data_IF_666849447859
#
_entry.id   IF_666849447859
#
_cell.length_a   1.000
_cell.length_b   1.000
_cell.length_c   1.000
_cell.angle_alpha   90.00
_cell.angle_beta   90.00
_cell.angle_gamma   90.00
#
_symmetry.space_group_name_H-M   'P 1'
#
loop_
_entity.id
_entity.type
_entity.pdbx_description
1 polymer ?
#
# COMPACT_ATOMS: atom_id res chain seq x y z
N UNK A 1 27.38 -2.55 -2.79
CA UNK A 1 28.49 -2.22 -3.56
C UNK A 1 27.67 -1.77 -4.79
N UNK A 2 27.39 -0.64 -5.65
CA UNK A 2 26.87 -0.37 -6.60
C UNK A 2 26.13 -0.93 -7.73
N UNK A 3 24.74 -0.22 -7.54
CA UNK A 3 23.55 -0.52 -8.65
C UNK A 3 24.22 0.28 -9.65
N UNK A 4 24.44 -0.01 -10.90
CA UNK A 4 24.82 0.77 -12.19
C UNK A 4 23.63 1.79 -12.27
N UNK A 5 23.80 2.97 -11.98
CA UNK A 5 22.28 4.18 -12.36
C UNK A 5 23.01 4.25 -13.96
N UNK A 6 22.17 4.41 -14.53
CA UNK A 6 22.44 4.77 -16.36
C UNK A 6 22.23 6.39 -16.15
N UNK A 7 22.69 6.97 -16.83
CA UNK A 7 22.44 8.51 -17.13
C UNK A 7 21.06 9.29 -17.26
N UNK A 8 20.01 8.43 -17.29
CA UNK A 8 18.52 8.79 -16.81
C UNK A 8 18.27 8.55 -15.07
N UNK A 9 18.96 7.98 -14.57
CA UNK A 9 18.12 7.66 -12.99
C UNK A 9 18.25 6.15 -12.69
N UNK A 10 18.15 5.15 -13.95
CA UNK A 10 17.56 3.85 -13.56
C UNK A 10 18.26 2.79 -13.28
N UNK A 11 17.66 2.27 -11.92
CA UNK A 11 18.88 1.08 -11.16
C UNK A 11 18.08 0.12 -11.86
N UNK A 12 19.77 -0.62 -12.38
CA UNK A 12 19.85 -1.68 -13.18
C UNK A 12 19.29 -3.28 -12.17
N UNK A 13 20.04 -2.71 -10.65
CA UNK A 13 19.90 -4.19 -10.05
C UNK A 13 20.93 -3.38 -8.48
N UNK A 14 20.06 -4.23 -7.37
CA UNK A 14 20.70 -4.00 -5.94
C UNK A 14 19.88 -3.17 -5.43
N UNK A 15 19.64 -3.01 -3.85
CA UNK A 15 19.04 -2.33 -2.83
C UNK A 15 19.48 -1.59 -3.60
N UNK A 16 18.40 -0.19 -3.51
CA UNK A 16 17.82 1.04 -3.44
C UNK A 16 18.48 2.04 -2.35
N UNK A 17 19.44 2.13 -2.03
CA UNK A 17 20.08 2.79 -0.54
C UNK A 17 20.70 4.58 -1.42
N UNK A 18 19.01 4.85 -1.72
CA UNK A 18 19.20 6.81 -1.97
C UNK A 18 18.21 6.98 -1.20
N UNK A 19 19.16 8.74 -0.85
CA UNK A 19 18.30 9.55 -0.34
C UNK A 19 18.05 10.67 -1.58
N UNK A 20 17.30 9.73 -2.71
CA UNK A 20 16.92 10.20 -4.24
C UNK A 20 15.60 10.79 -3.54
N UNK A 21 15.07 11.94 -3.42
CA UNK A 21 13.59 12.42 -3.36
C UNK A 21 12.53 11.86 -3.61
N UNK A 22 12.50 11.44 -4.88
CA UNK A 22 11.51 10.68 -5.57
C UNK A 22 11.90 9.44 -6.87
N UNK A 23 11.96 8.12 -6.46
CA UNK A 23 12.07 7.48 -7.79
C UNK A 23 10.66 7.28 -8.78
N UNK A 24 11.33 6.91 -10.20
CA UNK A 24 10.49 7.20 -11.00
C UNK A 24 10.33 6.06 -12.38
N UNK A 25 9.45 5.24 -12.73
CA UNK A 25 9.19 4.13 -13.26
C UNK A 25 10.37 2.98 -13.53
N UNK A 26 11.03 2.68 -11.47
CA UNK A 26 12.44 2.14 -11.52
C UNK A 26 11.86 0.25 -11.00
N UNK A 27 12.92 -0.12 -11.13
CA UNK A 27 12.72 -1.71 -11.03
C UNK A 27 13.19 -2.12 -9.78
N UNK A 28 13.14 -1.57 -8.77
CA UNK A 28 14.86 -2.11 -7.62
C UNK A 28 13.98 -3.03 -6.73
N UNK A 29 14.52 -4.22 -6.66
CA UNK A 29 14.43 -5.20 -5.87
C UNK A 29 14.06 -4.87 -4.52
N UNK A 30 14.64 -3.79 -3.58
CA UNK A 30 14.18 -3.75 -2.18
C UNK A 30 14.62 -2.16 -2.30
N UNK A 31 13.47 -1.03 -1.49
CA UNK A 31 13.47 -0.10 -1.17
C UNK A 31 13.69 -0.11 0.17
N UNK A 32 14.91 0.95 1.20
CA UNK A 32 14.82 1.25 2.17
C UNK A 32 13.97 1.84 2.48
N UNK A 33 14.28 3.47 1.97
CA UNK A 33 13.81 4.68 2.10
C UNK A 33 13.57 5.47 0.80
N UNK A 34 12.64 5.95 0.68
CA UNK A 34 12.42 6.95 -0.91
C UNK A 34 11.34 7.91 -0.39
N UNK A 35 11.38 8.79 -0.53
CA UNK A 35 10.32 10.13 0.29
C UNK A 35 8.74 9.62 -0.88
N UNK A 36 8.63 9.46 -2.18
CA UNK A 36 8.00 8.89 -2.79
C UNK A 36 8.28 8.43 -4.18
N UNK A 37 7.41 7.52 -4.16
CA UNK A 37 7.67 6.11 -5.35
C UNK A 37 6.50 6.72 -6.26
N UNK A 38 6.83 6.75 -7.91
CA UNK A 38 5.84 6.73 -8.66
C UNK A 38 6.10 5.67 -10.34
N UNK A 39 5.02 4.53 -10.34
CA UNK A 39 5.09 3.78 -11.42
C UNK A 39 5.93 2.77 -11.51
N UNK A 40 6.58 2.21 -9.95
CA UNK A 40 7.47 1.55 -9.76
C UNK A 40 7.26 0.20 -9.10
N UNK A 41 8.18 -0.66 -9.30
CA UNK A 41 7.95 -2.39 -9.64
C UNK A 41 8.37 -2.79 -8.34
N UNK A 42 8.84 -2.31 -6.99
CA UNK A 42 9.81 -2.90 -6.06
C UNK A 42 8.87 -4.47 -5.56
N UNK A 43 9.89 -5.51 -5.14
CA UNK A 43 9.66 -6.40 -4.17
C UNK A 43 9.22 -6.31 -2.51
N UNK A 44 10.30 -5.21 -2.05
CA UNK A 44 10.34 -4.78 -0.81
C UNK A 44 10.16 -3.15 -0.56
N UNK A 45 9.16 -2.52 -0.05
CA UNK A 45 9.23 -1.10 0.40
C UNK A 45 9.67 -1.62 2.08
N UNK A 46 10.67 -0.89 2.74
CA UNK A 46 10.75 -0.75 4.04
C UNK A 46 9.73 0.29 4.10
N UNK A 47 10.05 1.72 4.04
CA UNK A 47 9.65 3.14 4.14
C UNK A 47 9.58 3.88 2.74
N UNK A 48 7.95 4.56 2.39
CA UNK A 48 8.41 5.33 1.64
C UNK A 48 6.65 5.89 1.91
N UNK A 49 6.78 7.15 2.38
CA UNK A 49 5.41 8.47 3.08
C UNK A 49 4.59 8.22 1.64
N UNK A 50 4.94 8.04 0.51
CA UNK A 50 3.58 8.42 -0.54
C UNK A 50 4.46 7.62 -1.69
N UNK A 51 3.02 6.57 -2.41
CA UNK A 51 2.93 5.74 -3.50
C UNK A 51 2.33 6.44 -4.44
N UNK A 52 2.51 5.68 -5.89
CA UNK A 52 1.25 6.51 -6.49
C UNK A 52 1.63 5.33 -7.79
N UNK A 53 0.77 4.33 -8.14
CA UNK A 53 0.67 3.10 -9.00
C UNK A 53 1.20 2.42 -9.48
N UNK A 54 2.43 2.03 -7.66
CA UNK A 54 3.25 1.14 -7.97
C UNK A 54 3.05 -0.47 -7.77
N UNK A 55 3.60 -1.11 -7.87
CA UNK A 55 3.22 -2.57 -7.57
C UNK A 55 4.21 -3.29 -6.74
N UNK A 56 4.14 -3.50 -5.53
CA UNK A 56 5.42 -4.02 -4.29
C UNK A 56 4.48 -5.40 -3.80
N UNK A 57 5.21 -5.99 -4.04
CA UNK A 57 4.86 -7.15 -3.28
C UNK A 57 4.67 -7.04 -1.77
N UNK A 58 5.45 -6.08 -1.08
CA UNK A 58 5.72 -6.10 0.55
C UNK A 58 5.93 -5.01 0.97
N UNK A 59 5.10 -4.00 1.56
CA UNK A 59 5.30 -2.70 2.16
C UNK A 59 5.19 -3.04 3.41
N UNK A 60 6.12 -2.27 4.51
CA UNK A 60 6.26 -2.36 6.08
C UNK A 60 5.23 -1.02 6.06
N UNK A 61 5.94 0.36 5.53
CA UNK A 61 5.24 1.79 6.15
C UNK A 61 5.24 2.43 4.96
N UNK A 62 3.99 2.47 4.77
CA UNK A 62 3.83 3.81 3.59
C UNK A 62 2.29 4.55 4.25
N UNK A 63 2.68 5.62 4.65
CA UNK A 63 1.52 6.22 5.15
C UNK A 63 0.65 6.55 4.07
N UNK A 64 1.08 6.77 2.81
CA UNK A 64 -0.46 6.81 1.65
C UNK A 64 0.24 6.22 0.32
N UNK A 65 -1.16 5.67 -0.13
CA UNK A 65 -1.26 5.28 -1.52
C UNK A 65 -2.08 5.29 -2.25
N UNK A 66 -1.67 5.06 -3.67
CA UNK A 66 -2.95 5.71 -4.52
C UNK A 66 -3.12 4.72 -5.90
N UNK A 67 -3.47 4.19 -5.99
CA UNK A 67 -3.63 2.84 -7.23
C UNK A 67 -2.82 2.46 -7.53
N UNK A 68 -2.55 1.65 -6.19
CA UNK A 68 -1.04 0.85 -5.81
C UNK A 68 -2.03 -0.68 -5.94
N UNK A 69 -1.08 -2.25 -6.30
CA UNK A 69 -1.47 -3.09 -5.81
C UNK A 69 -0.15 -3.95 -5.02
N UNK A 70 0.00 -3.73 -3.89
CA UNK A 70 0.20 -4.49 -2.83
C UNK A 70 -0.14 -5.90 -2.59
N UNK A 71 0.85 -6.82 -2.27
CA UNK A 71 0.33 -7.86 -1.55
C UNK A 71 0.51 -7.82 -0.42
N UNK A 72 0.94 -7.04 0.36
CA UNK A 72 1.38 -6.88 1.82
C UNK A 72 1.37 -5.74 2.36
N UNK A 73 0.23 -5.23 2.96
CA UNK A 73 1.07 -3.27 4.06
C UNK A 73 0.77 -3.73 5.43
N UNK A 74 1.64 -3.84 6.01
CA UNK A 74 2.49 -3.71 7.11
C UNK A 74 1.63 -2.77 8.02
N UNK A 75 1.58 -1.47 7.32
CA UNK A 75 1.30 -0.26 7.76
C UNK A 75 1.12 1.16 7.13
N UNK A 76 -0.38 1.38 6.95
CA UNK A 76 -0.20 2.74 6.20
C UNK A 76 -1.26 3.47 7.04
N UNK A 77 -1.48 4.69 6.40
CA UNK A 77 -2.79 5.80 7.19
C UNK A 77 -3.77 5.63 6.36
N UNK A 78 -3.61 6.11 4.75
CA UNK A 78 -4.59 6.08 4.09
C UNK A 78 -4.58 5.48 2.74
N UNK A 79 -5.23 4.73 2.40
CA UNK A 79 -5.01 3.87 0.75
C UNK A 79 -5.83 4.88 0.12
N UNK A 80 -6.61 4.63 -1.38
CA UNK A 80 -7.32 5.21 -2.19
C UNK A 80 -7.17 4.30 -3.58
N UNK A 81 -8.36 3.37 -3.50
CA UNK A 81 -8.26 2.92 -4.80
C UNK A 81 -7.00 1.81 -5.20
N UNK A 82 -7.16 1.00 -4.11
CA UNK A 82 -5.76 -0.09 -4.25
C UNK A 82 -6.53 -1.27 -3.94
N UNK A 83 -5.90 -2.08 -4.26
CA UNK A 83 -5.62 -3.98 -4.56
C UNK A 83 -4.68 -4.61 -3.66
N UNK A 84 -4.68 -4.45 -2.38
CA UNK A 84 -4.12 -4.92 -1.29
C UNK A 84 -4.48 -6.34 -1.30
N UNK A 85 -3.73 -7.88 -1.13
CA UNK A 85 -4.05 -8.93 -0.96
C UNK A 85 -4.56 -8.91 0.64
N UNK A 86 -3.44 -8.38 2.03
CA UNK A 86 -3.16 -8.08 2.99
C UNK A 86 -3.28 -6.84 3.19
N UNK A 87 -4.10 -6.38 4.27
CA UNK A 87 -3.82 -5.01 4.59
C UNK A 87 -3.64 -5.35 6.77
N UNK A 88 -2.27 -5.51 7.49
CA UNK A 88 -2.74 -5.72 8.73
C UNK A 88 -3.04 -4.52 9.84
N UNK A 89 -2.86 -2.77 9.02
CA UNK A 89 -2.83 -1.36 9.88
C UNK A 89 -3.30 -0.38 9.14
N UNK A 90 -4.29 0.17 8.35
CA UNK A 90 -4.44 1.04 7.52
C UNK A 90 -6.07 1.54 8.36
N UNK A 91 -5.55 2.77 9.64
CA UNK A 91 -6.70 3.72 9.61
C UNK A 91 -8.14 4.10 8.57
N UNK A 92 -7.79 4.42 7.49
CA UNK A 92 -8.51 4.51 6.28
C UNK A 92 -8.14 4.07 4.95
N UNK A 93 -9.63 3.53 4.47
CA UNK A 93 -9.49 2.84 2.83
C UNK A 93 -10.35 3.50 2.04
N UNK A 94 -10.53 3.90 0.75
CA UNK A 94 -11.58 4.23 -0.20
C UNK A 94 -11.47 3.58 -1.53
N UNK A 95 -12.28 3.47 -1.81
CA UNK A 95 -12.67 2.41 -2.99
C UNK A 95 -11.68 1.03 -3.03
N UNK A 96 -11.10 1.12 -2.32
CA UNK A 96 -9.93 -0.51 -2.28
C UNK A 96 -10.92 -1.87 -2.02
N UNK A 97 -10.16 -2.81 -2.47
CA UNK A 97 -10.37 -4.17 -2.93
C UNK A 97 -9.42 -5.02 -1.47
N UNK A 98 -9.25 -5.29 -0.39
CA UNK A 98 -8.59 -6.03 0.02
C UNK A 98 -9.26 -7.68 0.74
N UNK A 99 -8.44 -8.79 0.14
CA UNK A 99 -9.11 -9.56 0.76
C UNK A 99 -8.76 -9.74 1.78
N UNK A 100 -7.77 -9.47 2.79
CA UNK A 100 -7.93 -9.61 4.29
C UNK A 100 -7.82 -8.21 4.91
N UNK A 101 -8.29 -7.55 6.13
CA UNK A 101 -7.80 -6.78 6.64
C UNK A 101 -7.80 -7.20 8.41
N UNK A 102 -6.85 -6.61 9.20
CA UNK A 102 -6.77 -6.92 10.36
C UNK A 102 -7.23 -5.65 11.55
N UNK A 103 -6.97 -4.41 10.89
CA UNK A 103 -7.46 -3.58 11.49
C UNK A 103 -7.58 -2.53 10.63
N UNK A 104 -8.61 -1.54 10.36
CA UNK A 104 -9.12 -0.61 9.60
C UNK A 104 -10.82 0.49 10.14
N UNK A 105 -10.00 1.25 11.09
CA UNK A 105 -11.06 2.40 11.55
C UNK A 105 -12.11 2.80 10.81
N UNK A 106 -11.92 2.81 9.22
CA UNK A 106 -12.74 3.55 8.74
C UNK A 106 -12.95 2.99 7.45
N UNK A 107 -13.69 2.72 6.65
CA UNK A 107 -13.69 1.70 5.17
C UNK A 107 -14.92 2.95 4.46
N UNK A 108 -14.97 2.68 3.26
CA UNK A 108 -15.62 3.67 2.33
C UNK A 108 -15.67 3.06 0.81
N UNK A 109 -16.58 2.72 0.42
CA UNK A 109 -16.57 1.85 -0.78
C UNK A 109 -15.82 0.75 -1.16
N UNK A 110 -15.88 0.21 -0.15
CA UNK A 110 -14.46 -0.89 -0.01
C UNK A 110 -15.16 -2.34 -0.01
N UNK A 111 -14.31 -3.46 -0.52
CA UNK A 111 -15.12 -4.79 -0.45
C UNK A 111 -14.66 -5.81 -0.24
N UNK A 112 -14.04 -5.34 0.69
CA UNK A 112 -13.19 -6.64 1.51
C UNK A 112 -13.45 -8.11 1.57
N UNK A 113 -13.03 -9.12 1.65
CA UNK A 113 -13.49 -10.92 2.19
C UNK A 113 -13.51 -10.59 3.63
N UNK A 114 -12.42 -10.28 4.21
CA UNK A 114 -12.28 -10.48 5.51
C UNK A 114 -11.78 -9.43 6.23
N UNK A 115 -12.96 -8.80 7.38
CA UNK A 115 -12.63 -7.72 8.51
C UNK A 115 -12.37 -8.53 9.48
N UNK A 116 -11.24 -8.24 10.68
CA UNK A 116 -10.95 -8.61 11.46
C UNK A 116 -11.99 -7.20 12.49
N UNK A 117 -11.27 -6.21 12.49
CA UNK A 117 -11.72 -5.05 13.15
C UNK A 117 -12.13 -3.58 12.29
N UNK A 118 -13.16 -3.63 12.30
CA UNK A 118 -13.44 -2.02 11.48
C UNK A 118 -14.74 -1.69 12.01
N UNK A 119 -14.67 -0.45 12.90
CA UNK A 119 -15.34 0.27 13.61
C UNK A 119 -16.39 0.96 12.82
N UNK A 120 -16.09 1.47 11.19
CA UNK A 120 -17.03 1.65 10.99
C UNK A 120 -16.97 1.76 9.18
N UNK A 121 -17.96 1.46 8.60
CA UNK A 121 -18.31 1.09 7.09
C UNK A 121 -19.42 2.12 6.32
N UNK A 122 -18.93 2.30 5.17
CA UNK A 122 -19.76 3.23 4.59
C UNK A 122 -19.74 2.58 3.09
N UNK A 123 -20.94 2.06 2.58
CA UNK A 123 -21.32 1.28 1.58
C UNK A 123 -20.18 0.23 1.01
N UNK A 124 -19.75 -0.33 2.20
CA UNK A 124 -19.49 -1.33 1.83
C UNK A 124 -19.57 -2.80 2.15
N UNK A 125 -19.31 -4.01 1.48
CA UNK A 125 -19.70 -5.20 1.58
C UNK A 125 -19.01 -6.23 1.73
N UNK A 126 -18.47 -6.20 3.28
CA UNK A 126 -17.60 -7.48 3.57
C UNK A 126 -18.38 -8.71 4.01
N UNK A 127 -17.64 -9.80 2.95
CA UNK A 127 -18.21 -11.32 3.52
C UNK A 127 -18.21 -11.73 4.61
N UNK A 128 -16.84 -11.64 5.31
CA UNK A 128 -16.97 -11.43 6.96
C UNK A 128 -16.33 -10.39 7.63
N UNK A 129 -17.17 -10.23 9.11
CA UNK A 129 -16.05 -9.31 10.00
C UNK A 129 -16.43 -10.09 11.43
N UNK A 130 -15.51 -10.02 11.73
CA UNK A 130 -15.37 -10.32 13.20
C UNK A 130 -15.85 -9.40 14.20
N UNK A 131 -16.27 -8.23 14.43
CA UNK A 131 -16.40 -7.41 15.52
C UNK A 131 -17.34 -6.58 14.57
N UNK A 132 -18.67 -6.03 15.22
CA UNK A 132 -19.90 -5.41 14.60
C UNK A 132 -19.12 -4.03 14.29
N UNK A 133 -19.66 -3.50 13.19
CA UNK A 133 -19.12 -1.97 12.84
C UNK A 133 -20.40 -1.50 12.76
N UNK A 134 -20.10 -0.18 12.88
CA UNK A 134 -21.30 0.87 12.44
C UNK A 134 -21.30 1.13 10.84
N UNK A 135 -22.58 0.59 10.56
CA UNK A 135 -23.00 0.40 8.88
C UNK A 135 -23.35 1.92 8.66
N UNK A 136 -23.06 2.16 7.36
CA UNK A 136 -23.58 3.42 7.04
C UNK A 136 -23.85 3.10 5.70
N UNK A 137 -25.20 2.81 5.10
CA UNK A 137 -25.70 2.28 3.59
C UNK A 137 -26.65 3.42 3.38
N UNK A 138 -26.17 3.61 2.30
CA UNK A 138 -27.12 4.45 0.99
C UNK A 138 -27.92 4.15 0.11
#
# INVERSE_FOLDING_TARGET
MSGNVDDNGFIIQGECCAEAPTLWNDLPLHIRQAPTLWNDLPLHIRQAPTLWNDLPLHIRQAPTLWNDLPLHIRQASTLWNDLPLHIRQAPTLWNDLPLHIRQAPTLWNDLPLHIRQAPTLWNDLPLHIRQAPTLYNK
#
